data_IF_459251786184
#
_entry.id   IF_459251786184
#
_cell.length_a   1.000
_cell.length_b   1.000
_cell.length_c   1.000
_cell.angle_alpha   90.00
_cell.angle_beta   90.00
_cell.angle_gamma   90.00
#
_symmetry.space_group_name_H-M   'P 1'
#
loop_
_entity.id
_entity.type
_entity.pdbx_description
1 polymer ?
#
# COMPACT_ATOMS: atom_id res chain seq x y z
N UNK A 1 11.78 15.37 -16.79
CA UNK A 1 10.82 15.71 -16.53
C UNK A 1 10.16 16.99 -17.44
N UNK A 2 11.30 17.99 -18.32
CA UNK A 2 11.03 18.99 -19.16
C UNK A 2 11.70 18.46 -20.06
N UNK A 3 12.55 17.32 -21.24
CA UNK A 3 12.94 16.61 -21.69
C UNK A 3 11.59 15.86 -21.92
N UNK A 4 10.61 14.69 -21.38
CA UNK A 4 9.39 14.19 -21.21
C UNK A 4 8.53 15.19 -22.11
N UNK A 5 8.29 16.31 -21.26
CA UNK A 5 7.56 17.02 -22.20
C UNK A 5 7.32 17.34 -23.59
N UNK A 6 8.38 18.11 -23.65
CA UNK A 6 9.18 18.55 -24.96
C UNK A 6 8.86 17.44 -26.03
N UNK A 7 9.75 16.39 -25.97
CA UNK A 7 9.74 15.18 -26.24
C UNK A 7 7.91 14.60 -26.54
N UNK A 8 7.14 14.51 -26.09
CA UNK A 8 5.57 13.96 -25.82
C UNK A 8 4.84 15.05 -25.76
N UNK A 9 4.27 15.57 -26.81
CA UNK A 9 3.58 17.13 -26.69
C UNK A 9 1.76 16.75 -26.24
N UNK A 10 1.69 15.45 -26.45
CA UNK A 10 0.33 14.95 -25.69
C UNK A 10 0.51 14.87 -24.10
N UNK A 11 1.57 14.67 -23.77
CA UNK A 11 1.72 13.79 -22.08
C UNK A 11 1.11 15.00 -20.98
N UNK A 12 -0.45 14.45 -20.44
CA UNK A 12 -1.01 15.45 -19.49
C UNK A 12 -0.43 15.51 -17.90
N UNK A 13 0.30 14.33 -17.80
CA UNK A 13 0.84 14.42 -16.20
C UNK A 13 2.19 12.99 -16.26
N UNK A 14 3.46 12.92 -15.30
CA UNK A 14 4.25 12.41 -15.15
C UNK A 14 3.75 11.33 -13.36
N UNK A 15 3.92 10.53 -13.15
CA UNK A 15 4.11 9.91 -11.89
C UNK A 15 4.95 8.94 -12.12
N UNK A 16 5.12 8.48 -10.80
CA UNK A 16 6.76 8.06 -10.15
C UNK A 16 7.01 6.74 -8.81
N UNK A 17 7.40 6.26 -8.66
CA UNK A 17 7.60 5.75 -7.60
C UNK A 17 8.16 5.93 -6.55
N UNK A 18 7.64 6.52 -5.11
CA UNK A 18 8.50 7.26 -4.28
C UNK A 18 8.28 6.67 -2.82
N UNK A 19 9.74 6.33 -2.49
CA UNK A 19 10.06 5.92 -0.79
C UNK A 19 9.46 6.79 0.21
N UNK A 20 9.10 6.59 1.56
CA UNK A 20 8.95 7.77 2.07
C UNK A 20 10.26 8.42 2.35
N UNK A 21 10.98 7.85 2.67
CA UNK A 21 12.61 8.62 2.65
C UNK A 21 12.86 9.78 1.19
N UNK A 22 12.63 8.90 0.06
CA UNK A 22 13.04 10.11 -1.08
C UNK A 22 12.12 11.37 -0.55
N UNK A 23 10.84 11.34 -0.44
CA UNK A 23 10.41 12.53 -0.42
C UNK A 23 10.83 13.33 1.10
N UNK A 24 10.96 12.56 2.00
CA UNK A 24 11.58 13.13 3.27
C UNK A 24 12.75 14.39 3.50
N UNK A 25 13.88 13.64 2.33
CA UNK A 25 14.72 13.78 2.41
C UNK A 25 14.93 15.48 1.29
N UNK A 26 13.92 15.29 0.74
CA UNK A 26 13.89 16.55 0.02
C UNK A 26 13.14 17.50 0.64
N UNK A 27 13.86 19.36 0.04
CA UNK A 27 13.18 19.95 0.42
C UNK A 27 11.83 20.88 0.09
N UNK A 28 11.30 21.47 0.57
CA UNK A 28 10.01 21.63 0.17
C UNK A 28 10.00 22.68 -1.54
N UNK A 29 11.17 23.54 -1.64
CA UNK A 29 11.67 24.15 -2.82
C UNK A 29 12.09 22.99 -3.82
N UNK A 30 12.31 21.93 -3.61
CA UNK A 30 12.76 20.79 -4.57
C UNK A 30 11.41 20.10 -5.03
N UNK A 31 10.30 19.96 -4.42
CA UNK A 31 9.07 19.20 -4.33
C UNK A 31 7.91 20.06 -5.21
N UNK A 32 7.90 21.28 -4.73
CA UNK A 32 7.09 22.64 -5.50
C UNK A 32 8.06 22.24 -7.06
N UNK A 33 9.14 22.37 -7.58
CA UNK A 33 9.86 22.35 -8.22
C UNK A 33 9.37 21.18 -9.01
N UNK A 34 9.23 20.17 -8.75
CA UNK A 34 9.14 18.44 -9.36
C UNK A 34 8.07 19.01 -9.72
N UNK A 35 6.84 19.44 -8.89
CA UNK A 35 5.28 19.55 -9.09
C UNK A 35 5.19 20.50 -10.18
N UNK A 36 5.68 21.69 -10.57
CA UNK A 36 5.78 22.67 -11.51
C UNK A 36 6.29 21.93 -12.78
N UNK A 37 7.18 20.77 -13.22
CA UNK A 37 7.83 20.28 -13.78
C UNK A 37 7.04 19.34 -14.14
N UNK A 38 5.62 19.30 -13.57
CA UNK A 38 4.63 18.56 -14.04
C UNK A 38 4.61 16.94 -13.29
N UNK A 39 5.15 16.70 -12.55
CA UNK A 39 5.26 15.84 -11.63
C UNK A 39 3.87 15.61 -10.74
N UNK A 40 2.84 14.41 -11.13
CA UNK A 40 1.55 15.00 -10.34
C UNK A 40 1.08 13.87 -9.45
N UNK A 41 1.57 12.66 -9.47
CA UNK A 41 1.41 11.01 -8.79
C UNK A 41 2.97 10.83 -8.33
N UNK A 42 2.58 10.33 -6.95
CA UNK A 42 3.38 9.55 -5.94
C UNK A 42 2.70 8.43 -5.65
N UNK A 43 3.72 7.14 -6.01
CA UNK A 43 3.17 6.03 -5.88
C UNK A 43 4.27 5.09 -4.44
N UNK A 44 3.34 4.96 -3.08
CA UNK A 44 4.09 4.63 -2.19
C UNK A 44 3.60 3.62 -1.69
N UNK A 45 4.56 2.30 -1.53
CA UNK A 45 4.34 1.05 -1.15
C UNK A 45 4.70 0.58 0.38
N UNK A 46 3.63 1.17 1.77
CA UNK A 46 4.21 1.08 2.69
C UNK A 46 4.16 -0.62 2.73
N UNK A 47 3.19 -1.00 1.91
CA UNK A 47 3.03 -2.65 2.31
C UNK A 47 2.29 -3.16 3.31
N UNK A 48 2.55 -2.39 4.41
CA UNK A 48 2.15 -2.50 6.01
C UNK A 48 1.71 -1.36 6.74
N UNK A 49 1.04 -1.72 7.73
CA UNK A 49 0.88 -0.27 8.76
C UNK A 49 1.29 -1.39 10.25
N UNK A 50 1.72 -2.67 10.49
CA UNK A 50 2.25 -2.85 11.49
C UNK A 50 3.99 -2.90 11.48
N UNK A 51 4.63 -1.86 12.31
CA UNK A 51 6.08 -1.79 12.54
C UNK A 51 6.89 -2.97 11.85
N UNK A 52 6.68 -4.16 12.66
CA UNK A 52 7.21 -5.37 12.60
C UNK A 52 7.13 -5.77 11.31
N UNK A 53 6.08 -6.04 10.70
CA UNK A 53 5.92 -6.20 9.10
C UNK A 53 6.60 -5.49 8.18
N UNK A 54 7.21 -4.36 8.26
CA UNK A 54 7.93 -2.91 7.74
C UNK A 54 8.93 -3.59 8.23
N UNK A 55 9.50 -3.53 8.98
CA UNK A 55 11.17 -4.48 9.36
C UNK A 55 11.28 -5.59 8.57
N UNK A 56 10.55 -6.34 8.96
CA UNK A 56 10.53 -7.59 8.27
C UNK A 56 10.79 -7.93 6.28
N UNK A 57 10.32 -7.13 5.80
CA UNK A 57 9.93 -6.61 4.56
C UNK A 57 10.86 -5.75 4.27
N UNK A 58 11.62 -4.81 5.00
CA UNK A 58 12.78 -3.79 5.15
C UNK A 58 12.22 -2.49 4.01
N UNK A 59 11.09 -2.26 4.85
CA UNK A 59 10.77 -0.62 3.77
C UNK A 59 11.06 0.03 4.23
N UNK A 60 12.19 0.40 4.72
CA UNK A 60 13.48 1.64 4.69
C UNK A 60 14.37 1.39 5.83
N UNK A 61 15.04 2.69 5.18
CA UNK A 61 16.63 2.32 6.39
C UNK A 61 15.98 3.39 7.45
N UNK A 62 16.65 2.93 8.84
CA UNK A 62 16.25 3.32 9.65
C UNK A 62 17.63 5.25 9.91
N UNK A 63 16.89 6.18 9.56
CA UNK A 63 18.11 7.00 9.49
C UNK A 63 19.27 6.81 10.66
N UNK A 64 20.48 7.61 9.82
CA UNK A 64 21.14 7.55 11.05
C UNK A 64 21.32 8.94 11.79
N UNK A 65 21.09 8.19 13.67
CA UNK A 65 21.09 9.14 14.40
C UNK A 65 19.21 9.41 15.31
N UNK A 66 18.52 8.42 14.30
CA UNK A 66 16.79 8.92 14.55
C UNK A 66 16.91 7.90 16.03
N UNK A 67 15.79 8.23 17.35
CA UNK A 67 16.03 7.90 18.25
C UNK A 67 14.65 6.86 17.97
N UNK A 68 15.30 5.63 18.33
CA UNK A 68 14.38 4.17 18.48
C UNK A 68 13.25 4.65 19.19
N UNK A 69 12.36 5.53 18.11
CA UNK A 69 10.82 5.03 17.69
C UNK A 69 10.62 3.84 17.58
N UNK A 70 9.58 3.34 18.20
CA UNK A 70 9.05 1.93 17.87
C UNK A 70 8.34 1.88 17.00
N UNK A 71 7.42 2.73 16.55
CA UNK A 71 6.80 3.38 15.09
C UNK A 71 7.67 3.86 13.99
N UNK A 72 8.82 4.01 13.73
CA UNK A 72 9.13 5.00 13.08
C UNK A 72 8.71 4.64 11.57
N UNK A 73 8.80 3.61 11.29
CA UNK A 73 8.53 3.49 9.51
C UNK A 73 6.76 3.87 9.52
N UNK A 74 6.14 3.50 10.51
CA UNK A 74 4.66 3.92 10.10
C UNK A 74 5.01 5.54 10.40
N UNK A 75 5.40 6.10 11.35
CA UNK A 75 5.53 7.71 11.51
C UNK A 75 6.39 8.62 10.05
N UNK A 76 7.27 7.96 9.53
CA UNK A 76 7.98 8.20 8.21
C UNK A 76 6.84 8.21 7.32
N UNK A 77 5.92 7.34 7.15
CA UNK A 77 5.20 7.14 6.28
C UNK A 77 3.74 8.30 6.07
N UNK A 78 3.70 8.55 7.33
CA UNK A 78 2.64 9.30 7.49
C UNK A 78 2.99 10.67 6.96
N UNK A 79 3.96 11.52 7.49
CA UNK A 79 5.33 12.86 7.51
C UNK A 79 5.26 12.48 5.80
N UNK A 80 5.74 11.72 5.25
CA UNK A 80 5.99 11.98 4.36
C UNK A 80 4.79 12.19 2.91
N UNK A 81 3.99 11.27 3.90
CA UNK A 81 2.02 11.67 2.71
C UNK A 81 2.19 12.91 3.03
N UNK A 82 2.06 13.65 4.44
CA UNK A 82 1.69 14.89 4.73
C UNK A 82 2.38 15.99 3.97
N UNK A 83 4.02 15.64 3.81
CA UNK A 83 4.75 16.90 2.84
C UNK A 83 4.64 16.80 1.56
N UNK A 84 4.18 15.50 0.93
CA UNK A 84 3.69 15.37 -0.86
C UNK A 84 2.32 16.20 -0.73
N UNK A 85 1.42 15.71 0.05
CA UNK A 85 0.03 16.72 -0.10
C UNK A 85 0.19 18.01 0.12
N UNK A 86 1.18 18.83 1.49
CA UNK A 86 1.58 20.08 0.82
C UNK A 86 2.02 20.46 0.07
N UNK A 87 3.18 19.76 -0.65
CA UNK A 87 3.97 20.04 -2.25
C UNK A 87 2.16 20.38 -3.19
N UNK A 88 0.97 19.83 -3.15
CA UNK A 88 0.40 19.58 -4.10
C UNK A 88 0.54 18.28 -5.33
N UNK A 89 1.13 17.03 -4.60
CA UNK A 89 1.15 15.93 -4.97
C UNK A 89 -0.15 14.99 -4.66
N UNK A 90 -0.76 14.33 -6.22
CA UNK A 90 -1.71 13.05 -5.44
C UNK A 90 -1.03 12.13 -5.11
N UNK A 91 -1.35 10.95 -3.88
CA UNK A 91 -0.68 10.11 -3.22
C UNK A 91 -1.62 8.42 -3.88
N UNK A 92 -0.70 7.72 -4.42
CA UNK A 92 -1.46 6.07 -4.61
C UNK A 92 -0.80 5.42 -3.37
N UNK A 93 -1.49 4.94 -2.74
CA UNK A 93 -1.01 3.86 -1.75
C UNK A 93 -0.86 2.32 -2.13
N UNK A 94 -0.29 1.66 -1.70
CA UNK A 94 -0.13 0.05 -1.86
C UNK A 94 -0.35 -0.63 -0.81
N UNK A 95 -0.42 -1.17 -0.56
CA UNK A 95 -0.34 -2.17 0.34
C UNK A 95 -0.91 -3.41 0.19
N UNK A 96 0.33 -4.95 0.26
CA UNK A 96 0.39 -6.18 0.54
C UNK A 96 -0.14 -7.26 1.60
N UNK A 97 -1.43 -7.58 1.33
CA UNK A 97 -2.34 -8.70 1.71
C UNK A 97 -1.49 -9.43 1.65
N UNK A 98 -1.38 -10.38 3.38
CA UNK A 98 -0.35 -11.48 3.66
C UNK A 98 0.63 -10.84 4.38
N UNK A 99 1.34 -10.29 3.53
CA UNK A 99 2.99 -9.29 4.13
C UNK A 99 3.13 -9.76 5.88
N UNK A 100 2.07 -9.83 6.76
CA UNK A 100 2.33 -10.07 8.15
C UNK A 100 2.82 -11.43 8.64
N UNK A 101 2.24 -12.54 7.30
CA UNK A 101 1.95 -14.37 7.74
C UNK A 101 0.82 -14.10 8.77
N UNK A 102 1.19 -15.04 8.79
CA UNK A 102 -0.42 -15.67 9.68
C UNK A 102 0.17 -15.50 11.08
N UNK A 103 1.37 -15.44 11.80
CA UNK A 103 1.22 -14.56 12.84
C UNK A 103 1.36 -13.19 13.42
N UNK A 104 1.28 -12.60 12.07
CA UNK A 104 0.86 -11.16 12.28
C UNK A 104 -0.20 -10.24 11.68
N UNK A 105 -1.05 -11.44 10.35
CA UNK A 105 -2.63 -11.38 9.76
C UNK A 105 -3.20 -10.05 10.55
N UNK A 106 -3.64 -10.28 11.38
CA UNK A 106 -4.30 -8.79 12.52
C UNK A 106 -3.88 -7.85 12.68
N UNK A 107 -2.64 -7.94 13.47
CA UNK A 107 -1.70 -6.70 13.58
C UNK A 107 -1.51 -6.03 12.12
N UNK A 108 -1.37 -6.62 11.02
CA UNK A 108 -0.76 -6.20 9.96
C UNK A 108 -2.59 -5.36 9.57
N UNK A 109 -3.28 -6.17 9.61
CA UNK A 109 -4.78 -5.62 8.59
C UNK A 109 -4.68 -4.52 9.48
N UNK A 110 -5.26 -4.51 10.53
CA UNK A 110 -5.86 -3.61 11.61
C UNK A 110 -4.50 -1.84 11.48
N UNK A 111 -2.91 -2.19 11.48
CA UNK A 111 -1.65 -1.11 11.53
C UNK A 111 -2.16 -0.70 9.78
N UNK A 112 -2.36 -1.57 9.08
CA UNK A 112 -2.89 -0.94 7.81
C UNK A 112 -4.27 -0.18 7.77
N UNK A 113 -5.27 -0.30 8.01
CA UNK A 113 -5.97 0.38 8.21
C UNK A 113 -5.54 1.61 9.07
N UNK A 114 -5.22 1.82 10.13
CA UNK A 114 -5.00 3.06 10.68
C UNK A 114 -3.92 4.30 9.80
N UNK A 115 -2.81 3.32 9.20
CA UNK A 115 -1.80 3.84 8.34
C UNK A 115 -2.58 4.71 6.92
N UNK A 116 -3.54 3.76 6.60
CA UNK A 116 -4.68 4.17 5.47
C UNK A 116 -4.97 5.58 6.27
N UNK A 117 -5.39 5.63 6.82
CA UNK A 117 -6.17 6.95 7.88
C UNK A 117 -5.49 8.02 7.88
N UNK A 118 -4.46 7.50 8.43
CA UNK A 118 -3.43 9.00 8.79
C UNK A 118 -2.59 9.44 7.36
N UNK A 119 -1.92 8.53 6.45
CA UNK A 119 -1.65 8.64 5.40
C UNK A 119 -2.99 9.77 3.85
N UNK A 120 -4.14 9.24 4.37
CA UNK A 120 -5.67 9.57 3.63
C UNK A 120 -5.11 9.99 2.02
N UNK A 121 -4.96 8.87 1.60
CA UNK A 121 -4.21 8.79 0.04
C UNK A 121 -5.80 9.04 -1.02
N UNK A 122 -5.18 9.96 -2.29
CA UNK A 122 -6.21 9.65 -3.18
C UNK A 122 -6.27 8.33 -3.72
N UNK A 123 -5.57 7.80 -4.02
CA UNK A 123 -5.60 5.93 -4.08
C UNK A 123 -4.87 5.20 -3.24
N UNK A 124 -5.95 4.12 -3.74
CA UNK A 124 -5.61 3.22 -2.43
C UNK A 124 -5.93 1.97 -3.12
N UNK A 125 -4.68 0.94 -2.71
CA UNK A 125 -4.89 -0.20 -3.72
C UNK A 125 -4.34 -1.40 -2.90
N UNK A 126 -4.59 -2.42 -2.98
CA UNK A 126 -4.08 -3.74 -2.13
C UNK A 126 -3.98 -5.15 -3.05
N UNK A 127 -2.88 -5.70 -2.92
CA UNK A 127 -2.26 -6.70 -3.98
C UNK A 127 -2.01 -7.79 -2.76
N UNK A 128 -2.21 -8.87 -3.31
CA UNK A 128 -1.88 -9.89 -2.42
C UNK A 128 -0.09 -10.34 -2.96
N UNK A 129 -0.10 -10.73 -1.88
CA UNK A 129 1.68 -11.05 -1.82
C UNK A 129 2.20 -12.51 -2.36
N UNK A 130 3.05 -12.63 -3.54
CA UNK A 130 3.62 -13.89 -3.57
C UNK A 130 4.54 -14.41 -3.07
N UNK A 131 5.32 -15.45 -2.66
CA UNK A 131 6.49 -15.36 -2.60
C UNK A 131 7.39 -16.20 -3.87
N UNK A 132 8.43 -15.20 -4.04
CA UNK A 132 9.40 -15.24 -5.03
C UNK A 132 10.18 -16.39 -4.81
N UNK A 133 10.75 -17.69 -5.61
CA UNK A 133 11.68 -18.38 -4.91
C UNK A 133 13.33 -17.56 -5.27
N UNK A 134 13.98 -17.87 -4.57
CA UNK A 134 15.33 -17.04 -4.17
C UNK A 134 15.40 -15.92 -3.16
N UNK A 135 14.02 -15.24 -2.99
CA UNK A 135 14.37 -13.97 -2.38
C UNK A 135 14.34 -13.97 -0.70
N UNK A 136 14.76 -13.08 0.16
CA UNK A 136 15.01 -13.06 1.52
C UNK A 136 13.39 -13.35 2.07
N UNK A 137 12.26 -13.06 1.45
CA UNK A 137 11.32 -13.90 2.13
C UNK A 137 11.09 -15.53 1.95
N UNK A 138 11.18 -15.77 0.99
CA UNK A 138 11.63 -17.21 0.64
C UNK A 138 12.09 -18.63 1.73
N UNK A 139 13.71 -17.52 1.53
CA UNK A 139 13.93 -18.35 2.99
C UNK A 139 13.39 -17.88 4.51
N UNK A 140 12.93 -17.08 4.76
CA UNK A 140 12.33 -17.11 5.95
C UNK A 140 11.16 -18.01 5.78
N UNK A 141 10.13 -18.27 5.16
CA UNK A 141 9.38 -19.05 4.62
C UNK A 141 9.65 -20.41 4.62
N UNK A 142 11.10 -20.90 3.92
CA UNK A 142 11.51 -21.84 4.35
C UNK A 142 12.16 -22.75 5.57
N UNK A 143 12.75 -21.81 6.08
CA UNK A 143 12.84 -21.84 7.67
C UNK A 143 11.71 -21.90 8.55
N UNK A 144 10.68 -22.48 8.00
CA UNK A 144 9.04 -21.74 9.01
C UNK A 144 9.30 -20.70 10.00
N UNK A 145 9.74 -19.82 9.72
CA UNK A 145 9.80 -18.18 10.71
C UNK A 145 8.44 -17.47 10.41
N UNK A 146 8.01 -18.00 8.87
CA UNK A 146 6.82 -17.01 8.69
C UNK A 146 6.17 -17.95 7.22
N UNK A 147 4.85 -17.52 7.36
CA UNK A 147 3.99 -18.12 6.77
C UNK A 147 2.75 -17.30 5.78
N UNK A 148 2.96 -17.72 4.37
CA UNK A 148 1.58 -17.01 3.72
C UNK A 148 0.70 -17.45 4.24
N UNK A 149 -0.65 -16.52 4.70
CA UNK A 149 -1.49 -17.19 4.88
C UNK A 149 -2.89 -17.34 4.29
N UNK A 150 -3.79 -18.15 3.83
CA UNK A 150 -4.24 -18.57 2.97
C UNK A 150 -5.68 -17.74 2.87
N UNK A 151 -6.08 -18.31 1.40
CA UNK A 151 -7.36 -16.93 0.91
C UNK A 151 -8.15 -16.27 1.73
N UNK A 152 -9.33 -17.31 2.88
CA UNK A 152 -9.56 -17.08 3.45
C UNK A 152 -9.10 -15.84 4.58
N UNK A 153 -7.87 -15.71 5.08
CA UNK A 153 -7.32 -15.02 5.75
C UNK A 153 -6.86 -13.91 5.12
N UNK A 154 -6.40 -13.86 3.65
CA UNK A 154 -5.84 -12.46 2.77
C UNK A 154 -7.55 -11.93 2.82
N UNK A 155 -8.58 -12.34 2.63
CA UNK A 155 -9.87 -11.78 2.71
C UNK A 155 -10.29 -11.36 3.87
N UNK A 156 -9.75 -11.61 4.92
CA UNK A 156 -10.36 -10.92 5.66
C UNK A 156 -9.31 -10.09 6.32
N UNK A 157 -8.22 -10.03 6.00
CA UNK A 157 -6.79 -8.92 5.80
C UNK A 157 -7.92 -7.38 5.42
N UNK A 158 -8.09 -8.11 4.08
CA UNK A 158 -8.83 -6.91 3.18
C UNK A 158 -10.13 -6.13 3.65
N UNK A 159 -10.98 -7.27 4.60
CA UNK A 159 -12.32 -6.41 4.84
C UNK A 159 -11.45 -5.58 5.73
N UNK A 160 -10.81 -6.12 6.70
CA UNK A 160 -10.23 -5.29 7.43
C UNK A 160 -9.87 -4.24 7.76
N UNK A 161 -8.92 -4.02 6.68
CA UNK A 161 -8.33 -2.61 6.10
C UNK A 161 -9.20 -1.99 5.53
N UNK A 162 -10.34 -2.28 4.84
CA UNK A 162 -11.78 -1.37 4.22
C UNK A 162 -12.45 -1.01 5.59
N UNK A 163 -13.06 -1.87 6.25
CA UNK A 163 -13.88 -1.63 7.13
C UNK A 163 -13.24 -0.54 8.47
N UNK A 164 -12.11 -0.86 8.62
CA UNK A 164 -11.23 -0.06 10.19
C UNK A 164 -10.97 1.14 9.29
N UNK A 165 -10.31 1.68 7.96
CA UNK A 165 -9.92 2.65 7.64
C UNK A 165 -11.08 4.15 7.55
N UNK A 166 -10.30 5.32 7.15
CA UNK A 166 -11.26 6.58 7.53
C UNK A 166 -10.55 7.69 6.62
N UNK A 167 -10.10 7.00 5.10
CA UNK A 167 -9.68 8.00 4.42
C UNK A 167 -10.70 8.79 3.98
N UNK A 168 -10.33 10.45 3.78
CA UNK A 168 -11.63 11.66 3.04
C UNK A 168 -12.45 11.17 1.96
N UNK A 169 -11.53 10.32 0.99
CA UNK A 169 -11.80 10.46 -0.11
C UNK A 169 -10.67 9.48 -1.46
N UNK A 170 -10.82 8.17 -0.85
CA UNK A 170 -9.90 7.31 -1.57
C UNK A 170 -10.69 6.69 -2.73
N UNK A 171 -9.70 7.08 -3.72
CA UNK A 171 -10.05 6.38 -4.89
C UNK A 171 -9.33 4.44 -4.56
N UNK A 172 -10.51 3.30 -4.03
CA UNK A 172 -9.92 2.29 -3.80
C UNK A 172 -9.87 1.12 -4.83
N UNK A 173 -9.04 0.58 -4.86
CA UNK A 173 -8.90 -0.55 -6.24
C UNK A 173 -8.24 -2.42 -5.65
N UNK A 174 -8.61 -3.34 -5.95
CA UNK A 174 -7.75 -4.80 -5.83
C UNK A 174 -8.07 -5.56 -7.09
N UNK A 175 -8.28 -4.67 -8.00
CA UNK A 175 -8.20 -5.09 -9.49
C UNK A 175 -6.98 -5.91 -10.37
N UNK A 176 -5.69 -5.73 -9.29
CA UNK A 176 -4.72 -6.65 -10.11
C UNK A 176 -4.33 -7.88 -9.84
N UNK A 177 -3.42 -8.37 -10.94
CA UNK A 177 -4.15 -9.97 -11.60
C UNK A 177 -3.50 -10.59 -10.33
N UNK A 178 -2.83 -10.68 -9.22
CA UNK A 178 -2.23 -11.03 -7.94
C UNK A 178 -3.23 -11.41 -7.36
N UNK A 179 -4.36 -10.53 -7.36
CA UNK A 179 -5.29 -10.71 -6.33
C UNK A 179 -6.70 -11.70 -6.39
N UNK A 180 -7.62 -12.56 -5.60
CA UNK A 180 -8.84 -13.36 -5.51
C UNK A 180 -9.90 -13.14 -6.39
N UNK A 181 -9.72 -11.74 -5.29
CA UNK A 181 -11.18 -11.02 -6.04
C UNK A 181 -11.24 -9.43 -6.31
N UNK A 182 -11.42 -9.11 -7.65
CA UNK A 182 -11.57 -7.85 -8.41
C UNK A 182 -12.59 -7.15 -7.72
N UNK A 183 -12.13 -6.36 -7.08
CA UNK A 183 -12.87 -4.46 -6.04
C UNK A 183 -12.73 -3.57 -6.36
N UNK A 184 -13.67 -2.59 -6.43
CA UNK A 184 -13.38 -1.12 -6.50
C UNK A 184 -14.33 -0.36 -6.19
N UNK A 185 -14.14 0.64 -5.35
CA UNK A 185 -15.38 1.45 -5.01
C UNK A 185 -14.03 3.09 -4.61
N UNK A 186 -15.25 3.96 -3.97
CA UNK A 186 -15.07 5.15 -3.83
C UNK A 186 -14.86 5.03 -1.86
N UNK A 187 -13.46 5.33 -1.04
CA UNK A 187 -14.12 5.31 0.69
C UNK A 187 -13.90 6.34 1.29
N UNK A 188 -14.87 6.97 1.91
CA UNK A 188 -15.89 5.88 3.14
C UNK A 188 -16.60 5.56 2.62
N UNK A 189 -17.59 6.31 0.79
CA UNK A 189 -18.80 6.10 0.40
C UNK A 189 -18.91 4.64 0.26
N UNK A 190 -18.57 3.45 -0.68
CA UNK A 190 -18.66 2.32 -0.75
C UNK A 190 -18.21 1.77 0.40
N UNK A 191 -18.23 2.05 1.56
CA UNK A 191 -17.27 0.82 2.43
C UNK A 191 -18.19 0.12 2.96
N UNK A 192 -19.86 0.14 2.74
CA UNK A 192 -20.35 -1.05 3.33
C UNK A 192 -20.39 -2.14 2.31
N UNK A 193 -20.84 -1.41 0.82
CA UNK A 193 -20.84 -2.49 -0.04
C UNK A 193 -19.61 -3.55 -0.41
N UNK A 194 -18.51 -2.55 -0.45
CA UNK A 194 -17.24 -3.54 -0.65
C UNK A 194 -17.08 -4.17 0.94
N UNK A 195 -17.46 -4.31 2.12
CA UNK A 195 -17.52 -5.24 3.32
C UNK A 195 -18.40 -6.18 2.90
N UNK A 196 -19.67 -5.75 2.42
CA UNK A 196 -20.73 -6.98 2.42
C UNK A 196 -20.16 -7.98 1.37
N UNK A 197 -19.90 -7.15 0.20
CA UNK A 197 -19.21 -8.17 -0.98
C UNK A 197 -17.85 -9.15 -0.34
N UNK A 198 -17.02 -8.56 0.32
CA UNK A 198 -15.80 -9.59 0.71
C UNK A 198 -16.32 -10.43 1.99
N UNK A 199 -17.34 -10.13 2.75
CA UNK A 199 -18.54 -11.47 3.68
C UNK A 199 -19.21 -12.47 2.67
N UNK A 200 -19.63 -11.90 1.90
CA UNK A 200 -20.04 -12.91 0.51
C UNK A 200 -18.76 -14.26 0.24
N UNK A 201 -17.84 -13.20 -0.10
CA UNK A 201 -16.76 -13.93 -0.76
C UNK A 201 -16.24 -15.09 0.56
N UNK A 202 -15.74 -14.73 1.79
CA UNK A 202 -15.46 -15.60 2.52
C UNK A 202 -16.65 -16.40 3.41
N UNK A 203 -17.85 -16.38 3.13
CA UNK A 203 -18.80 -17.02 3.04
C UNK A 203 -18.70 -18.60 1.87
N UNK A 204 -18.50 -18.02 1.48
CA UNK A 204 -18.44 -19.28 -0.25
C UNK A 204 -19.08 -18.82 -1.32
N UNK A 205 -20.04 -17.62 -1.18
CA UNK A 205 -21.33 -17.41 -1.80
C UNK A 205 -20.90 -16.63 -2.94
N UNK A 206 -19.72 -15.71 -3.27
CA UNK A 206 -19.42 -16.06 -4.68
C UNK A 206 -17.90 -16.10 -4.85
N UNK A 207 -18.12 -16.54 -6.22
CA UNK A 207 -16.72 -17.48 -6.52
C UNK A 207 -15.84 -16.12 -6.73
N UNK A 208 -14.76 -16.63 -6.20
CA UNK A 208 -13.38 -16.48 -6.31
C UNK A 208 -12.24 -16.50 -7.63
N UNK A 209 -11.15 -15.73 -7.81
CA UNK A 209 -10.57 -15.82 -9.14
C UNK A 209 -9.65 -16.81 -8.51
N UNK A 210 -9.29 -18.01 -9.61
CA UNK A 210 -8.53 -18.93 -9.92
C UNK A 210 -7.28 -19.29 -9.62
N UNK A 211 -6.78 -20.05 -8.88
CA UNK A 211 -4.83 -19.69 -8.74
C UNK A 211 -4.10 -19.49 -10.45
N UNK A 212 -4.78 -20.74 -11.32
CA UNK A 212 -3.88 -20.41 -12.60
C UNK A 212 -4.24 -19.48 -13.16
N UNK A 213 -5.54 -18.19 -13.00
CA UNK A 213 -5.79 -17.23 -13.69
C UNK A 213 -5.26 -16.10 -12.92
N UNK A 214 -4.46 -15.74 -12.29
CA UNK A 214 -3.58 -15.45 -11.39
C UNK A 214 -2.45 -14.65 -11.86
N UNK A 215 -2.32 -13.77 -11.98
CA UNK A 215 -0.71 -13.28 -12.36
C UNK A 215 -0.03 -12.32 -11.63
N UNK A 216 1.43 -12.49 -12.10
CA UNK A 216 2.31 -11.51 -10.98
C UNK A 216 2.08 -10.10 -11.39
#
# INVERSE_FOLDING_TARGET
>A
LELAYESLPALRQVSCYATATNILEKTDAELERLRELGLRLLYIGPESGDETTMRRIAKGPRPKGAARSDNYLFDSHVAAAAKARAAGFKISTIFLLGAGGIERSEEHAEGSARLITEMNPHFLSALTLTVVPGTPLHRIEANQKWTLPEVPQLLSELRTMVDQSRPTNALFRTNHASNYLPLGGRLPEDRERIVDTLDLALSGAIPLRPEWSRGL
#
